data_IF_728019292345
#
_entry.id   IF_728019292345
#
_cell.length_a   1.000
_cell.length_b   1.000
_cell.length_c   1.000
_cell.angle_alpha   90.00
_cell.angle_beta   90.00
_cell.angle_gamma   90.00
#
_symmetry.space_group_name_H-M   'P 1'
#
loop_
_entity.id
_entity.type
_entity.pdbx_description
1 polymer ?
#
# COMPACT_ATOMS: atom_id res chain seq x y z
N UNK A 1 8.76 5.70 1.48
CA UNK A 1 10.23 4.51 1.60
C UNK A 1 10.02 3.89 1.32
N UNK A 2 9.15 2.91 0.63
CA UNK A 2 9.20 1.27 -0.33
C UNK A 2 9.79 1.88 -1.75
N UNK A 3 9.69 3.09 -2.34
CA UNK A 3 9.98 3.48 -3.82
C UNK A 3 11.57 3.67 -3.71
N UNK A 4 12.21 3.86 -2.44
CA UNK A 4 13.44 4.44 -2.71
C UNK A 4 14.24 3.13 -2.27
N UNK A 5 15.97 2.75 -2.60
CA UNK A 5 16.64 1.96 -1.80
C UNK A 5 18.03 2.46 -1.12
N UNK A 6 17.46 3.71 -0.83
CA UNK A 6 18.24 4.58 0.22
C UNK A 6 17.12 4.84 1.61
N UNK A 7 17.98 4.48 3.06
CA UNK A 7 17.42 4.93 3.85
C UNK A 7 16.85 6.12 3.51
N UNK A 8 15.50 6.10 4.57
CA UNK A 8 15.14 6.89 4.57
C UNK A 8 14.61 7.32 6.52
N UNK A 9 14.92 8.74 6.64
CA UNK A 9 14.42 8.73 8.13
C UNK A 9 12.85 9.73 8.24
N UNK A 10 12.10 9.69 8.66
CA UNK A 10 11.29 10.33 9.23
C UNK A 10 11.13 10.64 10.76
N UNK A 11 11.13 12.73 10.35
CA UNK A 11 11.39 12.81 11.84
C UNK A 11 9.41 13.11 12.37
N UNK A 12 9.51 13.90 13.82
CA UNK A 12 8.49 14.09 14.31
C UNK A 12 7.03 13.11 13.97
N UNK A 13 7.49 11.66 14.13
CA UNK A 13 6.69 10.60 14.03
C UNK A 13 6.26 10.32 15.90
N UNK A 14 4.32 10.68 15.53
CA UNK A 14 3.77 10.40 17.06
C UNK A 14 4.37 8.96 17.35
N UNK A 15 3.58 8.56 18.49
CA UNK A 15 3.73 7.28 18.73
C UNK A 15 2.32 6.73 18.46
N UNK A 16 1.87 6.17 17.94
CA UNK A 16 0.30 5.60 17.16
C UNK A 16 0.49 4.44 16.93
N UNK A 17 -0.56 3.43 17.26
CA UNK A 17 -1.20 2.25 17.14
C UNK A 17 -1.08 1.92 15.51
N UNK A 18 -1.76 3.07 14.65
CA UNK A 18 -1.15 3.03 13.45
C UNK A 18 -0.28 3.09 12.26
N UNK A 19 1.14 3.81 12.90
CA UNK A 19 2.29 3.97 13.20
C UNK A 19 3.17 2.26 13.49
N UNK A 20 3.12 2.15 14.36
CA UNK A 20 3.20 0.88 14.84
C UNK A 20 3.00 -0.46 14.03
N UNK A 21 1.62 -0.61 13.18
CA UNK A 21 0.91 -1.29 12.79
C UNK A 21 1.22 -1.17 11.54
N UNK A 22 1.66 -0.11 10.50
CA UNK A 22 2.17 0.45 9.21
C UNK A 22 3.61 -0.09 9.34
N UNK A 23 5.02 -0.19 10.46
CA UNK A 23 5.86 -0.71 10.82
C UNK A 23 6.06 -1.97 10.61
N UNK A 24 4.65 -3.06 10.95
CA UNK A 24 4.76 -4.57 10.73
C UNK A 24 4.16 -4.64 9.44
N UNK A 25 3.97 -3.98 8.85
CA UNK A 25 3.26 -4.00 7.49
C UNK A 25 4.50 -3.96 6.67
N UNK A 26 5.36 -3.15 6.79
CA UNK A 26 6.71 -3.01 6.40
C UNK A 26 7.78 -3.94 6.70
N UNK A 27 7.80 -4.54 7.60
CA UNK A 27 8.73 -5.48 8.46
C UNK A 27 8.38 -6.50 7.60
N UNK A 28 7.14 -6.93 7.50
CA UNK A 28 6.85 -8.39 7.32
C UNK A 28 7.46 -8.38 5.35
N UNK A 29 7.46 -7.38 4.52
CA UNK A 29 7.98 -7.34 3.30
C UNK A 29 9.80 -7.16 3.31
N UNK A 30 9.75 -7.46 4.75
CA UNK A 30 11.76 -7.73 4.57
C UNK A 30 12.32 -6.35 4.76
N UNK A 31 11.63 -5.11 4.96
CA UNK A 31 11.93 -4.09 5.27
C UNK A 31 12.25 -3.68 7.07
N UNK A 32 13.54 -3.03 7.12
CA UNK A 32 13.92 -2.60 8.27
C UNK A 32 13.51 -1.73 8.80
N UNK A 33 13.20 -1.56 10.03
CA UNK A 33 12.38 -0.08 10.38
C UNK A 33 12.85 0.38 12.28
N UNK A 34 13.35 1.22 12.06
CA UNK A 34 13.93 1.38 13.50
C UNK A 34 13.42 3.13 14.08
N UNK A 35 13.13 2.92 15.41
CA UNK A 35 12.41 4.07 15.63
C UNK A 35 13.25 4.74 17.04
N UNK A 36 13.58 5.81 17.15
CA UNK A 36 14.70 6.77 18.42
C UNK A 36 13.47 7.79 18.69
N UNK A 37 12.97 7.49 19.99
CA UNK A 37 11.71 8.70 19.95
C UNK A 37 11.11 9.36 19.22
N UNK A 38 10.49 10.72 18.17
CA UNK A 38 9.84 10.99 17.30
C UNK A 38 10.71 10.69 15.86
N UNK A 39 11.86 10.14 15.80
CA UNK A 39 12.79 9.90 14.75
C UNK A 39 12.48 8.53 14.68
N UNK A 40 12.30 8.00 12.99
CA UNK A 40 12.07 6.30 12.25
C UNK A 40 12.64 6.12 11.37
N UNK A 41 13.45 5.29 11.23
CA UNK A 41 14.51 5.46 10.21
C UNK A 41 13.94 3.74 9.00
N UNK A 42 13.73 3.88 7.99
CA UNK A 42 13.06 2.48 7.60
C UNK A 42 14.33 2.68 6.14
N UNK A 43 14.74 1.51 6.07
CA UNK A 43 16.08 0.83 5.21
C UNK A 43 15.08 -0.43 4.25
N UNK A 44 14.78 0.10 2.92
CA UNK A 44 13.72 -0.79 2.06
C UNK A 44 14.79 -0.80 1.12
N UNK A 45 16.05 -1.44 1.03
CA UNK A 45 17.17 -1.60 -0.16
C UNK A 45 16.74 -2.65 -0.72
N UNK A 46 15.98 -3.89 -0.45
CA UNK A 46 15.67 -4.74 -0.96
C UNK A 46 14.52 -5.38 -0.62
N UNK A 47 13.07 -5.74 -0.81
CA UNK A 47 12.49 -6.42 -0.16
C UNK A 47 12.21 -7.71 -0.68
N UNK A 48 12.04 -8.70 0.34
CA UNK A 48 12.62 -9.86 0.81
C UNK A 48 10.89 -11.07 0.02
N UNK A 49 9.66 -9.91 -0.36
CA UNK A 49 8.92 -10.61 -0.83
C UNK A 49 7.90 -9.59 -1.15
N UNK A 50 6.75 -9.52 -2.42
CA UNK A 50 5.83 -8.79 -2.62
C UNK A 50 4.30 -9.00 -1.86
N UNK A 51 4.47 -9.79 -0.99
CA UNK A 51 3.38 -10.33 -0.16
C UNK A 51 3.37 -9.78 1.49
N UNK A 52 3.17 -8.84 1.82
CA UNK A 52 2.97 -8.28 3.00
C UNK A 52 1.73 -9.60 4.12
N UNK A 53 2.40 -9.52 5.10
CA UNK A 53 1.44 -10.21 6.02
C UNK A 53 0.08 -9.93 5.77
N UNK A 54 -0.77 -11.20 5.98
CA UNK A 54 -2.34 -10.94 5.61
C UNK A 54 -2.64 -10.03 7.23
N UNK A 55 -2.31 -10.88 8.29
CA UNK A 55 -3.34 -10.11 9.40
C UNK A 55 -2.53 -8.77 9.92
N UNK A 56 -1.45 -8.53 9.42
CA UNK A 56 -0.76 -6.89 9.35
C UNK A 56 -1.49 -5.82 8.27
N UNK A 57 -1.78 -6.16 6.83
CA UNK A 57 -2.62 -5.65 6.06
C UNK A 57 -4.36 -5.50 6.58
N UNK A 58 -4.87 -6.55 7.36
CA UNK A 58 -5.68 -6.62 7.62
C UNK A 58 -5.71 -5.67 8.67
N UNK A 59 -4.93 -5.32 9.97
CA UNK A 59 -4.92 -5.14 11.16
C UNK A 59 -5.41 -3.20 10.91
N UNK A 60 -4.65 -2.57 9.84
CA UNK A 60 -4.49 -1.12 9.66
C UNK A 60 -5.40 -1.52 7.88
N UNK A 61 -6.02 -0.96 7.73
CA UNK A 61 -6.59 -0.32 6.20
C UNK A 61 -5.79 0.83 5.74
N UNK A 62 -5.28 0.99 5.96
CA UNK A 62 -3.83 2.39 5.16
C UNK A 62 -3.17 1.08 4.93
N UNK A 63 -2.50 -0.37 5.37
CA UNK A 63 -1.77 -0.54 5.18
C UNK A 63 -2.18 -1.34 3.39
N UNK A 64 -3.47 -0.90 2.86
CA UNK A 64 -3.77 -1.44 1.35
C UNK A 64 -2.32 -0.64 0.44
N UNK A 65 -2.16 0.53 1.12
CA UNK A 65 -1.37 1.49 0.51
C UNK A 65 0.10 1.22 -0.33
N UNK A 66 0.37 -0.07 0.29
CA UNK A 66 1.57 -0.52 0.12
C UNK A 66 2.27 -0.78 -1.97
N UNK A 67 0.29 -1.47 -2.09
CA UNK A 67 -0.03 -1.74 -3.58
C UNK A 67 1.36 -0.91 -4.25
N UNK A 68 0.68 -0.13 -4.15
CA UNK A 68 1.32 1.21 -5.25
C UNK A 68 2.63 1.33 -5.40
N UNK A 69 3.59 1.56 -4.40
CA UNK A 69 4.81 1.74 -4.40
C UNK A 69 5.51 0.13 -4.58
N UNK A 70 4.59 -1.10 -4.40
CA UNK A 70 4.62 -2.66 -4.59
C UNK A 70 5.08 -2.22 -5.92
N UNK A 71 3.96 -2.21 -6.53
CA UNK A 71 3.50 -2.53 -8.03
C UNK A 71 4.81 -1.52 -9.12
N UNK A 72 5.04 -0.27 -8.29
CA UNK A 72 5.88 0.70 -9.02
C UNK A 72 7.40 0.17 -9.27
N UNK A 73 7.60 -0.31 -8.28
CA UNK A 73 9.50 -1.25 -7.86
C UNK A 73 9.25 -2.29 -8.14
N UNK A 74 8.61 -3.07 -7.69
CA UNK A 74 8.76 -5.19 -8.06
C UNK A 74 8.07 -5.48 -9.27
N UNK A 75 6.81 -4.11 -9.40
CA UNK A 75 5.82 -4.69 -11.05
C UNK A 75 5.05 -5.41 -10.13
N UNK A 76 5.12 -6.44 -9.34
CA UNK A 76 3.76 -7.03 -8.69
C UNK A 76 3.52 -6.98 -7.04
N UNK A 77 2.89 -7.28 -6.68
CA UNK A 77 2.02 -7.21 -5.64
C UNK A 77 0.75 -8.50 -4.93
N UNK A 78 1.02 -8.93 -4.07
CA UNK A 78 -0.46 -9.80 -3.49
C UNK A 78 -0.06 -9.42 -2.29
N UNK A 79 -1.81 -8.92 -2.38
CA UNK A 79 -2.66 -8.75 -1.46
C UNK A 79 -3.63 -9.19 -0.69
N UNK A 80 -3.75 -9.18 0.89
CA UNK A 80 -5.11 -9.23 1.43
C UNK A 80 -6.18 -7.81 1.06
N UNK A 81 -7.70 -8.00 0.74
CA UNK A 81 -8.14 -6.91 0.64
C UNK A 81 -8.60 -6.27 2.53
N UNK A 82 -8.53 -5.49 2.54
CA UNK A 82 -9.32 -4.41 3.57
C UNK A 82 -10.14 -5.28 4.44
N UNK A 83 -10.39 -5.49 5.89
CA UNK A 83 -11.11 -6.03 6.27
C UNK A 83 -12.97 -4.60 6.09
N UNK A 84 -13.73 -5.35 7.09
CA UNK A 84 -14.77 -4.34 7.49
C UNK A 84 -14.62 -3.19 8.32
N UNK A 85 -15.69 -2.41 8.29
CA UNK A 85 -15.28 -1.22 8.81
C UNK A 85 -16.24 -0.71 9.31
N UNK A 86 -16.42 -0.58 11.09
CA UNK A 86 -17.51 -0.18 12.04
C UNK A 86 -18.03 1.22 11.42
N UNK A 87 -17.82 2.59 10.79
CA UNK A 87 -18.27 3.19 9.88
C UNK A 87 -19.35 3.20 8.55
N UNK A 88 -19.27 1.95 8.32
CA UNK A 88 -19.54 1.70 6.94
C UNK A 88 -18.50 1.01 5.87
N UNK A 89 -19.36 0.93 4.49
CA UNK A 89 -18.64 -0.18 3.60
C UNK A 89 -17.57 1.38 3.09
N UNK A 90 -16.19 0.61 3.17
CA UNK A 90 -15.20 1.20 2.64
C UNK A 90 -14.68 0.39 1.27
N UNK A 91 -15.09 0.06 0.22
CA UNK A 91 -14.47 -0.45 -0.86
C UNK A 91 -13.00 0.39 -1.19
N UNK A 92 -12.17 -0.64 -2.12
CA UNK A 92 -10.84 0.08 -2.05
C UNK A 92 -10.77 -0.02 -4.12
N UNK A 93 -12.20 0.05 -4.57
CA UNK A 93 -12.26 -0.46 -6.23
C UNK A 93 -11.99 0.90 -6.91
N UNK A 94 -11.99 2.61 -6.47
CA UNK A 94 -10.99 3.10 -6.72
C UNK A 94 -9.12 3.23 -6.99
N UNK A 95 -9.06 2.33 -6.23
CA UNK A 95 -7.45 2.11 -6.01
C UNK A 95 -6.83 1.02 -7.28
N UNK A 96 -8.32 -0.19 -7.37
CA UNK A 96 -8.12 -0.96 -8.28
C UNK A 96 -7.79 -0.39 -9.72
N UNK A 97 -8.96 0.40 -10.27
CA UNK A 97 -9.23 0.69 -11.50
C UNK A 97 -8.53 1.79 -11.80
N UNK A 98 -7.91 2.73 -10.78
CA UNK A 98 -6.55 3.60 -11.37
C UNK A 98 -5.45 2.95 -11.95
N UNK A 99 -5.32 1.52 -10.47
CA UNK A 99 -4.08 0.74 -11.25
C UNK A 99 -4.20 0.23 -12.54
N UNK A 100 -5.32 -0.60 -12.84
CA UNK A 100 -5.67 -1.41 -14.40
C UNK A 100 -5.51 -0.01 -15.60
N UNK A 101 -6.11 0.68 -15.13
CA UNK A 101 -6.27 2.10 -16.19
C UNK A 101 -4.80 2.40 -16.14
N UNK A 102 -3.64 1.96 -15.00
CA UNK A 102 -2.35 2.45 -15.71
C UNK A 102 -1.60 1.07 -16.52
N UNK A 103 -2.04 0.06 -16.44
CA UNK A 103 -1.62 -1.14 -17.18
C UNK A 103 -1.51 -2.46 -16.26
N UNK A 104 -1.80 -2.51 -15.27
CA UNK A 104 -2.02 -3.55 -13.97
C UNK A 104 -3.02 -4.59 -14.40
N UNK A 105 -2.32 -5.88 -14.43
CA UNK A 105 -3.89 -7.10 -14.60
C UNK A 105 -3.81 -7.08 -12.94
N UNK A 106 -5.03 -7.06 -12.71
CA UNK A 106 -5.93 -7.38 -11.28
C UNK A 106 -6.48 -8.88 -11.60
N UNK A 107 -6.45 -9.92 -10.55
CA UNK A 107 -6.98 -10.94 -10.31
C UNK A 107 -7.16 -11.44 -9.01
N UNK A 108 -8.35 -12.03 -8.87
CA UNK A 108 -8.47 -12.59 -7.74
C UNK A 108 -8.26 -14.09 -7.31
N UNK A 109 -7.54 -14.59 -5.98
CA UNK A 109 -7.15 -16.05 -6.33
C UNK A 109 -7.67 -16.02 -4.44
N UNK A 110 -9.12 -16.79 -3.94
CA UNK A 110 -9.63 -16.88 -3.17
C UNK A 110 -9.67 -15.35 -2.34
N UNK A 111 -9.04 -15.38 -1.31
CA UNK A 111 -8.53 -13.67 -0.68
C UNK A 111 -7.82 -12.61 -0.75
N UNK A 112 -7.05 -13.44 -1.38
CA UNK A 112 -5.81 -12.53 -2.65
C UNK A 112 -6.12 -12.03 -3.70
N UNK A 113 -5.85 -10.38 -3.57
CA UNK A 113 -5.58 -10.01 -4.69
C UNK A 113 -4.02 -9.84 -5.34
N UNK A 114 -4.50 -10.48 -6.81
CA UNK A 114 -3.10 -10.57 -7.49
C UNK A 114 -2.42 -9.67 -8.18
N UNK A 115 -1.52 -8.70 -7.94
CA UNK A 115 -1.67 -7.47 -9.42
C UNK A 115 0.15 -7.70 -9.93
N UNK A 116 -0.03 -7.92 -11.34
CA UNK A 116 0.86 -7.56 -12.01
C UNK A 116 1.02 -6.49 -12.66
N UNK A 117 2.37 -5.91 -13.45
CA UNK A 117 2.41 -4.70 -14.13
C UNK A 117 3.35 -5.49 -15.03
N UNK A 118 3.61 -6.18 -16.20
CA UNK A 118 4.89 -6.84 -17.09
C UNK A 118 5.76 -5.30 -17.58
N UNK A 119 4.86 -4.55 -18.38
CA UNK A 119 5.75 -3.35 -18.84
C UNK A 119 6.48 -2.21 -17.79
N UNK A 120 5.74 -2.06 -16.43
CA UNK A 120 5.67 -1.51 -15.67
C UNK A 120 4.19 -0.06 -15.68
N UNK A 121 3.81 0.45 -14.57
CA UNK A 121 2.88 1.52 -14.17
C UNK A 121 3.45 2.25 -15.73
N UNK A 122 2.28 2.90 -16.31
CA UNK A 122 2.21 3.91 -17.30
C UNK A 122 1.25 4.78 -16.87
N UNK A 123 1.87 5.87 -16.92
CA UNK A 123 1.14 7.45 -16.83
C UNK A 123 -0.26 7.65 -17.60
N UNK A 124 -1.28 7.85 -16.93
CA UNK A 124 -2.68 8.08 -17.44
C UNK A 124 -3.04 9.49 -17.19
N UNK A 125 -4.21 9.88 -18.13
CA UNK A 125 -5.28 11.02 -17.19
C UNK A 125 -6.17 10.25 -16.89
N UNK A 126 -6.34 10.36 -15.72
CA UNK A 126 -7.57 9.95 -14.33
C UNK A 126 -8.64 10.45 -14.63
N UNK A 127 -9.96 10.30 -14.91
CA UNK A 127 -11.16 10.95 -15.11
C UNK A 127 -11.77 11.28 -13.93
N UNK A 128 -12.43 12.42 -13.47
CA UNK A 128 -12.42 12.81 -11.98
C UNK A 128 -13.17 11.80 -11.49
N UNK A 129 -12.38 10.75 -10.20
CA UNK A 129 -13.11 9.78 -9.09
C UNK A 129 -14.58 10.20 -9.16
N UNK A 130 -15.28 9.52 -9.47
CA UNK A 130 -16.67 9.78 -9.15
C UNK A 130 -17.29 9.77 -7.97
N UNK A 131 -16.34 9.81 -6.62
CA UNK A 131 -16.72 9.85 -5.07
C UNK A 131 -15.89 11.04 -4.65
N UNK A 132 -14.74 12.11 -5.63
CA UNK A 132 -15.07 13.51 -5.31
C UNK A 132 -15.84 14.72 -6.07
N UNK A 133 -16.85 14.23 -6.70
CA UNK A 133 -17.56 15.33 -7.06
C UNK A 133 -18.49 15.13 -5.85
N UNK A 134 -18.15 16.36 -4.90
CA UNK A 134 -18.88 17.24 -3.96
C UNK A 134 -20.07 17.60 -5.04
N UNK A 135 -21.55 16.66 -4.78
CA UNK A 135 -22.56 17.56 -5.30
C UNK A 135 -22.55 18.91 -4.35
N UNK A 136 -22.34 19.66 -5.03
CA UNK A 136 -22.58 21.63 -4.74
C UNK A 136 -24.11 21.50 -5.32
N UNK A 137 -24.98 21.19 -4.17
CA UNK A 137 -26.46 22.00 -4.48
C UNK A 137 -26.62 22.59 -3.12
#
# INVERSE_FOLDING_TARGET
>A
CLLCRHPVTLHDVPDLMDIQSMASVLRSLGVVVSRQGGTMEVRARALSCVQPCKAAVRSLRAGFLVIGPLLGREREAVMALPGGCDIGARPVDLHLKGLEAMGTEISMDGELLHARCSSGLKGISIQPLAFCEVRGG
#
